data_IF_636921697762
#
_entry.id   IF_636921697762
#
_cell.length_a   1.000
_cell.length_b   1.000
_cell.length_c   1.000
_cell.angle_alpha   90.00
_cell.angle_beta   90.00
_cell.angle_gamma   90.00
#
_symmetry.space_group_name_H-M   'P 1'
#
loop_
_entity.id
_entity.type
_entity.pdbx_description
1 polymer ?
#
# COMPACT_ATOMS: atom_id res chain seq x y z
N UNK A 1 -6.55 4.47 24.62
CA UNK A 1 -6.03 5.73 25.59
C UNK A 1 -4.27 6.35 24.59
N UNK A 2 -3.86 5.23 23.88
CA UNK A 2 -2.78 5.42 23.11
C UNK A 2 -3.32 5.97 21.67
N UNK A 3 -4.64 5.59 21.04
CA UNK A 3 -4.78 6.29 19.74
C UNK A 3 -5.30 8.09 20.36
N UNK A 4 -5.03 8.77 21.13
CA UNK A 4 -5.75 9.70 21.47
C UNK A 4 -4.31 10.90 21.37
N UNK A 5 -3.84 10.19 22.47
CA UNK A 5 -1.98 10.92 22.68
C UNK A 5 -1.09 10.92 21.00
N UNK A 6 -1.20 10.00 20.38
CA UNK A 6 -0.97 10.11 18.82
C UNK A 6 -1.54 10.90 17.82
N UNK A 7 -3.07 11.16 18.18
CA UNK A 7 -3.74 12.21 17.46
C UNK A 7 -3.61 13.60 17.68
N UNK A 8 -3.12 13.62 19.24
CA UNK A 8 -3.06 15.04 19.66
C UNK A 8 -1.41 15.49 18.91
N UNK A 9 -0.11 14.59 19.18
CA UNK A 9 0.98 15.26 18.64
C UNK A 9 1.25 15.16 16.96
N UNK A 10 -0.10 14.65 16.51
CA UNK A 10 0.00 14.34 15.13
C UNK A 10 -0.80 15.77 14.80
N UNK A 11 -2.04 16.26 15.23
CA UNK A 11 -2.55 17.68 15.15
C UNK A 11 -1.79 18.56 15.45
N UNK A 12 -0.66 18.48 16.79
CA UNK A 12 0.00 19.60 16.80
C UNK A 12 1.00 19.57 15.83
N UNK A 13 1.54 18.70 15.45
CA UNK A 13 2.59 19.08 14.04
C UNK A 13 2.46 19.30 13.09
N UNK A 14 1.06 19.00 12.70
CA UNK A 14 -0.04 19.66 11.70
C UNK A 14 0.38 21.34 11.68
N UNK A 15 -0.47 21.66 13.07
CA UNK A 15 -0.47 23.16 13.56
C UNK A 15 0.62 23.75 13.26
N UNK A 16 2.10 23.34 13.89
CA UNK A 16 3.18 23.94 13.59
C UNK A 16 3.38 24.22 12.33
N UNK A 17 3.25 22.95 11.60
CA UNK A 17 3.40 22.82 10.07
C UNK A 17 2.99 24.19 9.40
N UNK A 18 1.53 24.50 9.47
CA UNK A 18 0.55 25.81 9.14
C UNK A 18 0.69 27.09 9.56
N UNK A 19 1.83 27.24 11.04
CA UNK A 19 2.57 28.41 11.89
C UNK A 19 3.20 28.43 10.81
N UNK A 20 4.18 27.90 10.45
CA UNK A 20 5.39 27.81 9.92
C UNK A 20 5.47 28.89 8.59
N UNK A 21 4.38 28.91 7.67
CA UNK A 21 3.97 29.93 6.59
C UNK A 21 3.19 28.80 6.27
N UNK A 22 2.36 29.57 4.37
CA UNK A 22 1.83 29.09 3.65
C UNK A 22 2.71 28.20 3.03
N UNK A 23 3.92 28.30 2.30
CA UNK A 23 4.82 27.24 1.78
C UNK A 23 5.25 26.49 2.11
N UNK A 24 5.33 25.90 3.44
CA UNK A 24 5.30 24.70 4.32
C UNK A 24 3.68 23.86 4.47
N UNK A 25 3.01 24.66 4.27
CA UNK A 25 1.48 24.02 4.58
C UNK A 25 1.37 23.25 3.15
N UNK A 26 1.55 24.31 1.70
CA UNK A 26 1.42 23.37 0.39
C UNK A 26 1.84 22.14 0.34
N UNK A 27 3.07 22.08 0.57
CA UNK A 27 4.12 21.11 0.53
C UNK A 27 4.01 20.09 1.68
N UNK A 28 3.31 20.21 2.64
CA UNK A 28 2.74 19.28 3.55
C UNK A 28 1.51 18.59 2.93
N UNK A 29 0.42 19.44 2.13
CA UNK A 29 -1.01 18.97 1.83
C UNK A 29 -0.50 18.34 0.41
N UNK A 30 0.62 18.46 -0.33
CA UNK A 30 0.93 17.53 -1.42
C UNK A 30 1.58 16.33 -0.65
N UNK A 31 2.17 16.10 -0.28
CA UNK A 31 2.72 15.19 0.75
C UNK A 31 2.21 14.24 0.94
N UNK A 32 0.74 14.33 1.37
CA UNK A 32 -0.21 13.62 2.10
C UNK A 32 -0.90 13.24 0.91
N UNK A 33 -1.32 14.39 0.21
CA UNK A 33 -2.05 14.20 -1.25
C UNK A 33 -1.35 12.66 -1.89
N UNK A 34 0.01 13.12 -2.43
CA UNK A 34 0.84 12.06 -2.93
C UNK A 34 0.86 10.43 -2.64
N UNK A 35 0.81 10.49 -0.65
CA UNK A 35 1.05 9.18 -0.19
C UNK A 35 -0.30 8.40 -0.04
N UNK A 36 -1.48 9.50 0.09
CA UNK A 36 -3.19 9.14 -0.03
C UNK A 36 -3.51 8.01 -1.29
N UNK A 37 -2.90 8.60 -2.23
CA UNK A 37 -2.90 8.47 -4.13
C UNK A 37 -2.37 7.16 -4.19
N UNK A 38 -1.04 7.17 -3.87
CA UNK A 38 -0.04 5.75 -3.95
C UNK A 38 -0.72 4.89 -2.85
N UNK A 39 -1.07 5.33 -2.16
CA UNK A 39 -1.73 3.96 -1.20
C UNK A 39 -3.16 3.33 -1.40
N UNK A 40 -3.90 4.58 -2.04
CA UNK A 40 -4.88 4.03 -2.54
C UNK A 40 -5.03 3.25 -3.82
N UNK A 41 -4.22 3.31 -4.68
CA UNK A 41 -3.98 2.65 -5.73
C UNK A 41 -3.60 1.15 -5.70
N UNK A 42 -2.46 1.15 -4.91
CA UNK A 42 -1.97 -0.03 -4.01
C UNK A 42 -3.07 -0.76 -3.76
N UNK A 43 -4.26 -0.44 -2.70
CA UNK A 43 -5.24 -0.96 -2.14
C UNK A 43 -6.21 -1.75 -3.26
N UNK A 44 -6.55 -0.76 -4.04
CA UNK A 44 -7.48 -0.87 -5.13
C UNK A 44 -6.67 -1.99 -5.90
N UNK A 45 -5.29 -2.62 -6.34
CA UNK A 45 -5.10 -3.43 -6.88
C UNK A 45 -5.06 -4.97 -6.02
N UNK A 46 -3.88 -4.21 -4.93
CA UNK A 46 -3.12 -5.33 -4.12
C UNK A 46 -4.06 -5.91 -3.42
N UNK A 47 -5.04 -5.55 -3.13
CA UNK A 47 -6.07 -6.34 -2.20
C UNK A 47 -7.15 -7.75 -3.46
N UNK A 48 -7.45 -7.31 -4.85
CA UNK A 48 -8.19 -8.54 -5.37
C UNK A 48 -6.94 -8.97 -6.04
N UNK A 49 -5.86 -9.10 -6.33
CA UNK A 49 -4.80 -9.67 -6.51
C UNK A 49 -4.42 -10.20 -5.02
N UNK A 50 -4.51 -10.10 -4.07
CA UNK A 50 -3.83 -10.74 -2.94
C UNK A 50 -5.17 -11.50 -2.73
N UNK A 51 -6.14 -11.34 -2.99
CA UNK A 51 -8.04 -12.77 -2.61
C UNK A 51 -7.10 -13.52 -3.72
N UNK A 52 -7.15 -13.50 -5.24
CA UNK A 52 -6.73 -14.17 -6.20
C UNK A 52 -5.32 -15.11 -5.71
N UNK A 53 -4.53 -14.30 -5.34
CA UNK A 53 -3.83 -15.40 -4.89
C UNK A 53 -3.92 -16.36 -3.62
N UNK A 54 -4.56 -15.93 -2.29
CA UNK A 54 -4.58 -16.39 -1.64
C UNK A 54 -6.13 -17.40 -2.09
N UNK A 55 -6.73 -17.28 -2.82
CA UNK A 55 -7.79 -18.40 -3.61
C UNK A 55 -7.39 -19.72 -4.29
N UNK A 56 -6.46 -19.06 -5.53
CA UNK A 56 -5.11 -19.95 -6.74
C UNK A 56 -4.10 -19.89 -6.62
N UNK A 57 -3.79 -21.53 -5.86
CA UNK A 57 -2.42 -21.36 -5.88
C UNK A 57 -1.45 -21.69 -6.95
N UNK A 58 -1.56 -22.18 -8.06
CA UNK A 58 -1.06 -21.51 -9.77
C UNK A 58 -1.02 -20.08 -9.78
N UNK A 59 -2.15 -19.47 -9.47
CA UNK A 59 -1.89 -18.04 -9.47
C UNK A 59 -0.69 -17.18 -8.77
N UNK A 60 -0.18 -18.19 -7.00
CA UNK A 60 0.35 -17.97 -6.36
C UNK A 60 1.53 -17.76 -6.76
N UNK A 61 1.50 -18.85 -7.02
CA UNK A 61 3.39 -19.78 -7.38
C UNK A 61 3.78 -18.49 -8.83
N UNK A 62 3.02 -18.28 -9.57
CA UNK A 62 3.31 -17.48 -11.03
C UNK A 62 3.51 -15.87 -10.33
N UNK A 63 2.91 -15.71 -9.50
CA UNK A 63 3.05 -14.03 -9.16
C UNK A 63 4.11 -13.76 -8.41
N UNK A 64 4.58 -14.75 -6.87
CA UNK A 64 5.72 -14.67 -6.08
C UNK A 64 6.86 -14.11 -6.85
N UNK A 65 7.51 -14.73 -7.74
CA UNK A 65 9.15 -14.59 -8.09
C UNK A 65 8.92 -13.06 -8.65
N UNK A 66 7.80 -12.42 -9.28
CA UNK A 66 7.77 -10.85 -9.72
C UNK A 66 7.28 -10.32 -8.00
N UNK A 67 6.92 -10.22 -7.33
CA UNK A 67 6.81 -9.94 -5.61
C UNK A 67 7.80 -9.74 -5.47
N UNK A 68 8.67 -11.06 -5.23
CA UNK A 68 10.32 -11.00 -5.27
C UNK A 68 11.13 -9.96 -5.82
N UNK A 69 11.30 -10.62 -7.20
CA UNK A 69 11.91 -9.25 -7.77
C UNK A 69 11.58 -7.78 -7.38
N UNK A 70 10.65 -7.40 -7.30
CA UNK A 70 10.13 -6.25 -7.14
C UNK A 70 10.62 -5.47 -5.89
N UNK A 71 10.68 -6.72 -4.68
CA UNK A 71 11.27 -5.97 -3.80
C UNK A 71 12.84 -6.45 -3.30
N UNK A 72 13.50 -6.96 -4.28
CA UNK A 72 14.79 -6.89 -4.04
C UNK A 72 15.85 -6.05 -5.08
N UNK A 73 15.20 -5.00 -5.84
CA UNK A 73 15.80 -5.07 -6.68
C UNK A 73 15.43 -3.52 -6.46
N UNK A 74 16.41 -2.95 -6.50
CA UNK A 74 16.69 -1.53 -5.57
C UNK A 74 15.62 -0.18 -6.65
N UNK A 75 15.15 0.20 -5.81
CA UNK A 75 13.81 1.31 -6.17
C UNK A 75 14.74 2.92 -7.32
N UNK A 76 15.95 2.66 -7.36
CA UNK A 76 16.83 3.47 -8.35
C UNK A 76 16.58 3.08 -9.34
N UNK A 77 16.87 1.82 -9.45
CA UNK A 77 16.88 0.68 -11.00
C UNK A 77 15.36 1.28 -11.65
N UNK A 78 14.02 1.39 -10.75
CA UNK A 78 12.79 1.41 -11.43
C UNK A 78 13.26 2.89 -11.89
N UNK A 79 13.52 3.84 -11.25
CA UNK A 79 13.41 5.26 -11.81
C UNK A 79 13.34 5.66 -13.01
N UNK A 80 15.32 4.99 -13.31
CA UNK A 80 15.63 5.25 -14.67
C UNK A 80 14.13 5.12 -15.63
N UNK A 81 14.16 3.47 -15.89
CA UNK A 81 13.19 3.76 -16.83
C UNK A 81 11.61 4.33 -16.71
N UNK A 82 11.44 4.45 -15.54
CA UNK A 82 10.02 5.32 -15.76
C UNK A 82 10.06 6.59 -15.86
N UNK A 83 10.99 7.61 -15.69
CA UNK A 83 11.70 8.70 -15.90
C UNK A 83 11.45 8.28 -17.56
N UNK A 84 11.84 7.76 -18.31
CA UNK A 84 12.40 7.77 -19.52
C UNK A 84 10.53 7.50 -20.40
N UNK A 85 9.98 6.72 -19.70
CA UNK A 85 8.28 6.56 -20.57
C UNK A 85 7.70 7.50 -19.71
N UNK A 86 7.45 8.51 -18.85
CA UNK A 86 6.78 9.02 -18.25
C UNK A 86 7.19 10.66 -17.96
N UNK A 87 8.60 10.75 -17.87
CA UNK A 87 9.37 12.34 -18.14
C UNK A 87 9.32 12.46 -16.51
N UNK A 88 10.03 13.55 -16.07
CA UNK A 88 10.30 14.22 -14.70
C UNK A 88 8.82 14.15 -14.50
N UNK A 89 8.50 13.37 -12.66
CA UNK A 89 6.53 14.28 -12.21
C UNK A 89 6.45 13.57 -11.88
N UNK A 90 5.24 14.02 -10.90
CA UNK A 90 4.21 13.23 -10.05
C UNK A 90 3.86 11.49 -10.34
N UNK A 91 3.55 11.78 -12.35
CA UNK A 91 3.06 10.49 -12.43
C UNK A 91 4.06 9.26 -12.34
N UNK A 92 5.33 9.92 -12.70
CA UNK A 92 6.53 8.37 -12.94
C UNK A 92 6.67 8.27 -11.28
N UNK A 93 6.51 8.90 -10.31
CA UNK A 93 6.78 8.87 -9.11
C UNK A 93 5.63 8.04 -8.64
N UNK A 94 4.90 8.30 -8.24
CA UNK A 94 3.46 7.75 -8.06
C UNK A 94 3.98 5.98 -8.36
N UNK A 95 4.11 5.67 -9.47
CA UNK A 95 4.24 4.32 -10.34
C UNK A 95 5.55 3.80 -9.21
N UNK A 96 6.06 4.44 -9.38
CA UNK A 96 7.94 3.62 -8.63
C UNK A 96 7.55 3.23 -7.30
N UNK A 97 6.39 4.45 -6.62
CA UNK A 97 6.08 3.99 -5.32
C UNK A 97 5.24 2.67 -4.99
N UNK A 98 4.28 2.91 -6.69
CA UNK A 98 3.53 1.84 -5.93
C UNK A 98 3.90 0.49 -6.57
N UNK A 99 5.15 0.84 -7.22
CA UNK A 99 5.91 -0.59 -7.79
C UNK A 99 6.38 -1.73 -6.36
N UNK A 100 7.33 -0.06 -5.66
CA UNK A 100 8.12 -0.90 -4.39
C UNK A 100 7.07 -1.23 -3.51
N UNK A 101 5.82 -0.74 -3.13
CA UNK A 101 4.88 -0.64 -2.05
C UNK A 101 3.87 -1.53 -2.08
N UNK A 102 3.29 -2.20 -3.08
CA UNK A 102 2.16 -3.38 -3.75
C UNK A 102 2.49 -4.70 -2.80
N UNK A 103 3.87 -5.14 -3.41
CA UNK A 103 4.02 -6.33 -2.81
C UNK A 103 3.95 -6.74 -1.35
N UNK A 104 3.88 -6.32 -0.07
CA UNK A 104 3.58 -6.74 1.13
C UNK A 104 2.18 -6.76 1.26
N UNK A 105 1.11 -5.60 0.64
CA UNK A 105 0.05 -5.68 0.71
C UNK A 105 -1.06 -7.28 -0.12
N UNK A 106 -0.06 -7.58 -1.37
CA UNK A 106 -0.39 -8.68 -1.78
C UNK A 106 0.06 -9.78 -0.96
N UNK A 107 0.59 -10.12 -0.73
CA UNK A 107 1.62 -11.46 0.44
C UNK A 107 0.61 -10.87 1.19
N UNK A 108 0.35 -10.01 2.43
CA UNK A 108 -0.20 -9.76 3.70
C UNK A 108 -1.47 -10.33 3.38
N UNK A 109 -2.74 -9.87 2.49
CA UNK A 109 -3.60 -10.16 1.58
C UNK A 109 -3.91 -11.59 1.41
N UNK A 110 -2.98 -12.08 1.18
CA UNK A 110 -2.89 -13.80 0.27
C UNK A 110 -2.78 -14.68 1.58
N UNK A 111 -1.84 -14.65 2.87
CA UNK A 111 -1.33 -14.86 3.70
C UNK A 111 -2.95 -14.89 4.73
N UNK A 112 -4.12 -13.73 4.93
CA UNK A 112 -4.94 -13.30 5.58
C UNK A 112 -6.20 -14.37 5.15
N UNK A 113 -6.53 -14.41 3.81
CA UNK A 113 -7.00 -15.37 3.21
C UNK A 113 -6.76 -16.91 3.47
N UNK A 114 -5.39 -17.22 3.26
CA UNK A 114 -4.82 -18.48 3.92
C UNK A 114 -5.21 -19.42 4.93
N UNK A 115 -5.18 -18.28 5.77
CA UNK A 115 -5.14 -18.33 7.72
C UNK A 115 -6.60 -18.54 8.44
N UNK A 116 -7.33 -18.67 7.21
CA UNK A 116 -8.50 -19.00 7.59
C UNK A 116 -8.90 -20.06 7.78
N UNK A 117 -9.66 -21.03 9.33
CA UNK A 117 -9.62 -22.61 9.11
C UNK A 117 -10.77 -23.32 8.15
N UNK A 118 -10.30 -24.23 7.20
CA UNK A 118 -10.87 -24.73 6.78
C UNK A 118 -12.20 -25.17 7.51
N UNK A 119 -12.34 -25.98 8.57
CA UNK A 119 -13.63 -26.06 9.58
C UNK A 119 -14.67 -25.35 9.29
N UNK A 120 -14.44 -23.96 9.32
CA UNK A 120 -14.82 -22.63 9.14
C UNK A 120 -15.53 -22.53 7.50
N UNK A 121 -14.73 -22.36 6.71
CA UNK A 121 -15.05 -22.42 5.25
C UNK A 121 -16.02 -23.80 5.06
N UNK A 122 -15.48 -25.37 5.32
CA UNK A 122 -16.70 -26.42 5.37
C UNK A 122 -17.65 -26.36 5.78
N UNK A 123 -17.88 -25.79 6.92
CA UNK A 123 -19.17 -25.92 7.96
C UNK A 123 -19.83 -24.50 6.53
N UNK A 124 -19.48 -23.02 6.37
CA UNK A 124 -20.24 -22.67 5.55
C UNK A 124 -20.58 -23.39 4.22
N UNK A 125 -19.88 -23.73 3.85
CA UNK A 125 -20.49 -24.88 2.46
C UNK A 125 -21.59 -25.83 2.93
N UNK A 126 -21.70 -26.25 4.18
CA UNK A 126 -22.66 -27.23 4.27
C UNK A 126 -24.03 -26.47 4.56
N UNK A 127 -24.14 -25.44 4.93
CA UNK A 127 -24.95 -24.59 5.05
C UNK A 127 -25.31 -23.75 3.84
N UNK A 128 -24.90 -24.21 2.34
CA UNK A 128 -25.10 -23.94 0.87
C UNK A 128 -24.93 -22.80 0.75
N UNK A 129 -23.73 -22.37 1.27
CA UNK A 129 -23.50 -20.70 0.58
C UNK A 129 -22.62 -20.98 -0.55
N UNK A 130 -22.39 -20.05 -1.32
CA UNK A 130 -21.85 -19.95 -2.69
C UNK A 130 -20.26 -19.61 -2.13
N UNK A 131 -19.56 -19.80 -3.41
CA UNK A 131 -18.10 -19.33 -2.90
C UNK A 131 -17.61 -17.92 -2.77
N UNK A 132 -18.21 -16.85 -3.56
CA UNK A 132 -18.63 -15.59 -3.70
C UNK A 132 -19.18 -15.36 -2.42
N UNK A 133 -20.37 -16.04 -1.59
CA UNK A 133 -20.95 -15.68 -0.12
C UNK A 133 -19.60 -15.77 0.92
N UNK A 134 -19.11 -17.25 0.75
CA UNK A 134 -17.83 -17.76 1.81
C UNK A 134 -16.59 -16.81 1.61
N UNK A 135 -16.46 -16.13 0.84
CA UNK A 135 -14.96 -15.05 0.58
C UNK A 135 -15.89 -13.84 1.00
N UNK A 136 -17.20 -13.23 0.92
CA UNK A 136 -17.54 -12.40 1.28
C UNK A 136 -17.87 -11.91 2.94
N UNK A 137 -18.61 -12.82 3.91
CA UNK A 137 -18.95 -13.48 4.47
C UNK A 137 -18.41 -13.98 5.79
N UNK A 138 -16.97 -14.61 5.45
CA UNK A 138 -16.68 -15.42 6.31
C UNK A 138 -15.16 -15.17 6.04
N UNK A 139 -14.68 -15.05 4.59
CA UNK A 139 -12.97 -15.34 4.57
C UNK A 139 -12.32 -13.89 4.70
N UNK A 140 -12.99 -13.11 4.10
CA UNK A 140 -12.93 -10.98 3.98
C UNK A 140 -12.71 -10.94 5.34
N UNK A 141 -13.76 -10.75 6.20
CA UNK A 141 -13.79 -10.74 7.54
C UNK A 141 -12.93 -11.40 8.23
N UNK A 142 -12.70 -12.21 8.52
CA UNK A 142 -11.47 -12.88 9.00
C UNK A 142 -9.97 -12.57 9.16
N UNK A 143 -9.76 -12.06 7.62
CA UNK A 143 -8.65 -12.28 7.26
C UNK A 143 -8.34 -10.48 7.44
N UNK A 144 -9.23 -9.68 7.44
CA UNK A 144 -9.75 -7.77 7.56
C UNK A 144 -7.86 -7.58 8.62
N UNK A 145 -7.50 -7.98 9.88
CA UNK A 145 -6.95 -7.78 10.62
C UNK A 145 -5.38 -8.10 9.57
N UNK A 146 -4.85 -9.28 8.75
CA UNK A 146 -3.72 -9.20 8.42
C UNK A 146 -3.92 -8.05 7.25
N UNK A 147 -5.43 -8.11 6.51
CA UNK A 147 -5.34 -6.59 5.15
C UNK A 147 -5.34 -5.36 5.77
N UNK A 148 -5.69 -4.95 7.36
CA UNK A 148 -4.76 -4.12 7.70
C UNK A 148 -3.34 -3.47 7.98
N UNK A 149 -2.82 -4.51 8.26
CA UNK A 149 -1.09 -4.90 8.75
C UNK A 149 -0.82 -4.63 7.17
N UNK A 150 -1.86 -5.48 6.13
CA UNK A 150 -0.85 -5.05 4.17
C UNK A 150 -0.81 -3.70 4.42
N UNK A 151 -1.87 -3.07 4.45
CA UNK A 151 -2.03 -1.90 4.41
C UNK A 151 -0.99 -0.62 4.92
N UNK A 152 -0.80 -1.07 6.27
CA UNK A 152 -0.24 0.06 7.39
C UNK A 152 1.28 -0.50 6.41
N UNK A 153 1.91 -1.74 6.19
CA UNK A 153 2.86 -1.67 5.61
C UNK A 153 3.27 -1.03 4.11
N UNK A 154 2.19 -0.89 3.55
CA UNK A 154 2.21 0.00 2.11
C UNK A 154 1.94 0.93 2.57
N UNK A 155 2.03 2.20 3.81
CA UNK A 155 1.68 3.33 3.93
C UNK A 155 3.49 3.66 4.53
N UNK A 156 3.58 2.32 5.54
CA UNK A 156 5.27 3.16 5.59
C UNK A 156 6.40 2.67 4.37
N UNK A 157 6.07 2.42 3.84
CA UNK A 157 7.31 2.00 2.34
C UNK A 157 6.37 3.30 1.51
N UNK A 158 5.58 3.64 1.40
CA UNK A 158 5.04 4.72 0.25
C UNK A 158 5.96 5.72 1.01
N UNK A 159 5.80 6.05 2.85
CA UNK A 159 6.47 7.12 3.11
C UNK A 159 7.95 7.36 2.49
N UNK A 160 8.59 6.15 2.95
CA UNK A 160 10.13 5.22 2.84
C UNK A 160 10.59 5.88 1.21
N UNK A 161 9.32 6.07 0.12
CA UNK A 161 10.01 6.39 -1.10
C UNK A 161 9.89 7.83 -1.08
N UNK A 162 9.53 8.35 -0.53
CA UNK A 162 9.20 10.04 -0.75
C UNK A 162 10.64 10.73 -1.34
N UNK A 163 12.08 10.38 -0.65
CA UNK A 163 12.84 10.89 -1.11
C UNK A 163 13.40 10.83 -2.83
N UNK A 164 12.74 9.63 -2.93
CA UNK A 164 12.75 9.56 -4.62
C UNK A 164 12.16 9.77 -5.14
N UNK A 165 11.00 9.75 -5.08
CA UNK A 165 9.81 10.77 -5.34
C UNK A 165 9.93 12.24 -5.73
N UNK A 166 10.81 12.70 -4.76
CA UNK A 166 11.35 13.89 -4.83
C UNK A 166 12.64 14.03 -5.70
N UNK A 167 13.47 13.19 -6.18
CA UNK A 167 14.45 13.21 -7.21
C UNK A 167 13.68 13.37 -8.73
N UNK A 168 12.53 12.11 -8.51
CA UNK A 168 11.72 11.83 -9.37
C UNK A 168 11.08 13.49 -10.06
N UNK A 169 10.96 14.77 -9.36
CA UNK A 169 10.24 15.84 -8.95
C UNK A 169 8.69 16.08 -8.59
N UNK A 170 8.44 14.74 -7.77
CA UNK A 170 7.15 14.92 -7.07
C UNK A 170 7.26 15.67 -5.97
N UNK A 171 6.71 16.62 -6.38
CA UNK A 171 6.85 18.02 -5.66
C UNK A 171 6.19 17.83 -3.83
N UNK A 172 6.65 18.60 -2.84
CA UNK A 172 6.14 17.83 -1.23
C UNK A 172 7.32 18.17 -0.46
N UNK A 173 7.13 18.01 0.70
CA UNK A 173 8.03 18.45 1.69
C UNK A 173 9.24 17.98 1.69
N UNK A 174 9.79 16.27 0.74
CA UNK A 174 11.11 15.76 0.20
C UNK A 174 11.65 16.71 -0.52
N UNK A 175 11.54 17.72 -1.26
CA UNK A 175 12.22 18.60 -2.07
C UNK A 175 12.82 19.79 -1.23
N UNK A 176 12.40 20.31 -0.03
CA UNK A 176 13.68 20.38 0.92
C UNK A 176 14.55 20.20 1.43
N UNK A 177 14.87 18.64 1.20
CA UNK A 177 16.26 17.97 1.59
C UNK A 177 17.09 17.86 0.93
N UNK A 178 16.85 18.41 -0.89
CA UNK A 178 17.95 18.65 -1.91
C UNK A 178 17.67 19.81 -2.46
#
# INVERSE_FOLDING_TARGET
VQNIRVGIFSGVALVICALMGTGYWEQTAKTIGFIAVAVLLCTVVGIPVGIMAGRVDSFWKGIRPLLDAMQVVHSFVYMLPFIYFFGIGEVGATIVTMVFALPPLIRLTNLGIRQVPEDVVEASRAFGQTELQILKDVQLPLARPAIMTGINQTLLLSISMLGIAAIMGAGGLAQFMF
#
